data_IF_485618566062
#
_entry.id   IF_485618566062
#
_cell.length_a   1.000
_cell.length_b   1.000
_cell.length_c   1.000
_cell.angle_alpha   90.00
_cell.angle_beta   90.00
_cell.angle_gamma   90.00
#
_symmetry.space_group_name_H-M   'P 1'
#
loop_
_entity.id
_entity.type
_entity.pdbx_description
1 polymer ?
#
# COMPACT_ATOMS: atom_id res chain seq x y z
N UNK A 1 -15.75 30.43 -55.61
CA UNK A 1 -17.22 30.49 -54.32
C UNK A 1 -17.63 28.36 -54.87
N UNK A 2 -16.90 27.97 -53.80
CA UNK A 2 -17.75 26.84 -53.09
C UNK A 2 -17.03 25.93 -52.30
N UNK A 3 -17.02 26.08 -50.91
CA UNK A 3 -16.34 25.58 -49.82
C UNK A 3 -17.44 24.09 -50.08
N UNK A 4 -15.89 23.13 -49.56
CA UNK A 4 -16.37 22.12 -48.75
C UNK A 4 -15.42 21.48 -48.00
N UNK A 5 -16.28 21.16 -46.54
CA UNK A 5 -15.57 21.48 -45.58
C UNK A 5 -15.16 19.79 -45.01
N UNK A 6 -14.08 19.41 -44.29
CA UNK A 6 -14.07 18.64 -43.24
C UNK A 6 -14.05 17.29 -43.35
N UNK A 7 -12.82 16.22 -43.61
CA UNK A 7 -13.11 15.54 -41.38
C UNK A 7 -11.27 15.14 -41.60
N UNK A 8 -11.55 15.83 -40.06
CA UNK A 8 -10.14 15.99 -39.98
C UNK A 8 -10.65 14.45 -38.83
N UNK A 9 -9.62 13.22 -39.31
CA UNK A 9 -9.84 12.06 -38.81
C UNK A 9 -9.24 11.95 -37.40
N UNK A 10 -10.47 11.97 -36.53
CA UNK A 10 -9.97 11.44 -35.25
C UNK A 10 -9.47 10.14 -35.28
N UNK A 11 -8.41 9.50 -35.24
CA UNK A 11 -7.82 8.02 -34.71
C UNK A 11 -8.00 8.50 -33.21
N UNK A 12 -9.19 7.60 -32.68
CA UNK A 12 -9.65 7.44 -31.58
C UNK A 12 -8.73 5.88 -31.58
N UNK A 13 -7.86 5.63 -31.16
CA UNK A 13 -7.13 5.11 -31.06
C UNK A 13 -8.43 3.93 -29.67
N UNK A 14 -9.38 3.15 -29.96
CA UNK A 14 -10.28 2.16 -29.22
C UNK A 14 -8.91 1.18 -28.93
N UNK A 15 -8.00 1.27 -27.66
CA UNK A 15 -7.10 0.11 -27.11
C UNK A 15 -8.53 -0.46 -26.25
N UNK A 16 -8.86 -1.03 -26.46
CA UNK A 16 -10.06 -1.73 -25.90
C UNK A 16 -9.00 -2.95 -25.25
N UNK A 17 -8.55 -2.70 -24.38
CA UNK A 17 -8.06 -3.77 -23.34
C UNK A 17 -8.14 -3.47 -21.86
N UNK A 18 -8.65 -4.37 -21.22
CA UNK A 18 -9.18 -4.14 -19.19
C UNK A 18 -10.71 -3.23 -18.90
N UNK A 19 -11.24 -3.80 -18.71
CA UNK A 19 -12.33 -3.19 -17.77
C UNK A 19 -12.75 -1.72 -17.22
N UNK A 20 -11.39 -0.91 -17.59
CA UNK A 20 -11.22 0.83 -16.86
C UNK A 20 -11.22 1.37 -17.82
N UNK A 21 -12.17 2.36 -17.85
CA UNK A 21 -12.69 3.01 -18.39
C UNK A 21 -12.41 4.26 -17.95
N UNK A 22 -11.18 5.73 -18.01
CA UNK A 22 -11.26 6.79 -17.42
C UNK A 22 -11.37 7.96 -18.57
N UNK A 23 -12.51 8.71 -17.78
CA UNK A 23 -13.10 10.19 -18.37
C UNK A 23 -12.12 11.14 -18.26
N UNK A 24 -11.21 11.48 -18.84
CA UNK A 24 -10.27 12.45 -18.38
C UNK A 24 -10.88 14.02 -18.71
N UNK A 25 -10.54 14.75 -17.86
CA UNK A 25 -11.05 16.35 -17.68
C UNK A 25 -9.72 17.46 -17.81
N UNK A 26 -8.75 16.82 -17.72
CA UNK A 26 -7.20 17.41 -17.54
C UNK A 26 -6.21 16.79 -18.29
N UNK A 27 -5.55 17.13 -18.98
CA UNK A 27 -4.55 16.53 -19.26
C UNK A 27 -3.21 17.52 -19.61
N UNK A 28 -2.43 16.68 -19.66
CA UNK A 28 -0.61 17.25 -19.60
C UNK A 28 0.12 16.30 -21.07
N UNK A 29 0.48 17.54 -21.38
CA UNK A 29 1.67 16.62 -22.68
C UNK A 29 3.11 16.66 -22.22
N UNK A 30 3.97 15.48 -22.40
CA UNK A 30 5.29 15.20 -21.76
C UNK A 30 6.18 16.02 -22.52
N UNK A 31 6.82 16.42 -21.74
CA UNK A 31 7.82 17.29 -22.37
C UNK A 31 9.40 16.86 -22.33
N UNK A 32 10.38 16.46 -23.20
CA UNK A 32 11.51 16.18 -22.66
C UNK A 32 12.41 16.54 -21.24
N UNK A 33 12.63 15.64 -20.69
CA UNK A 33 13.08 15.20 -19.38
C UNK A 33 12.34 15.36 -17.83
N UNK A 34 10.67 14.71 -18.46
CA UNK A 34 9.62 14.99 -17.71
C UNK A 34 9.79 13.97 -16.72
N UNK A 35 9.70 13.40 -15.74
CA UNK A 35 9.91 12.08 -15.23
C UNK A 35 8.37 11.93 -14.19
N UNK A 36 7.74 10.81 -14.04
CA UNK A 36 5.89 10.90 -13.44
C UNK A 36 6.12 11.71 -12.16
N UNK A 37 7.14 11.56 -11.19
CA UNK A 37 6.82 12.17 -10.05
C UNK A 37 7.12 13.86 -9.91
N UNK A 38 8.06 14.60 -11.43
CA UNK A 38 8.47 15.68 -11.40
C UNK A 38 6.93 16.37 -11.94
N UNK A 39 6.71 15.71 -12.51
CA UNK A 39 4.75 15.95 -13.24
C UNK A 39 3.60 16.01 -12.41
N UNK A 40 3.95 14.73 -11.49
CA UNK A 40 2.47 14.47 -10.11
C UNK A 40 2.78 16.09 -9.22
N UNK A 41 4.12 15.78 -8.67
CA UNK A 41 4.24 17.13 -7.81
C UNK A 41 3.80 18.61 -8.72
N UNK A 42 4.30 18.98 -9.95
CA UNK A 42 4.19 20.07 -10.45
C UNK A 42 2.61 20.17 -10.57
N UNK A 43 2.10 19.61 -11.00
CA UNK A 43 0.68 19.11 -11.09
C UNK A 43 -0.11 18.94 -10.16
N UNK A 44 0.12 19.21 -8.62
CA UNK A 44 -0.59 18.81 -6.98
C UNK A 44 -1.07 17.68 -7.19
N UNK A 45 -0.60 16.68 -7.73
CA UNK A 45 -1.36 15.28 -7.70
C UNK A 45 -0.41 14.72 -6.80
N UNK A 46 -0.77 13.56 -6.64
CA UNK A 46 0.18 12.08 -6.14
C UNK A 46 0.61 11.43 -7.55
N UNK A 47 1.50 10.62 -7.16
CA UNK A 47 1.71 9.71 -8.17
C UNK A 47 0.76 8.70 -8.44
N UNK A 48 0.16 7.82 -7.04
CA UNK A 48 -0.75 7.11 -7.16
C UNK A 48 -1.83 7.45 -8.26
N UNK A 49 -2.16 9.04 -8.15
CA UNK A 49 -3.13 9.26 -8.74
C UNK A 49 -3.06 8.98 -9.93
N UNK A 50 -1.90 9.91 -10.44
CA UNK A 50 -1.09 9.59 -12.20
C UNK A 50 -1.09 8.23 -12.37
N UNK A 51 -0.86 7.55 -11.53
CA UNK A 51 -0.66 5.78 -12.24
C UNK A 51 -2.29 5.49 -12.45
N UNK A 52 -3.22 5.49 -11.54
CA UNK A 52 -4.57 5.31 -11.24
C UNK A 52 -5.57 5.72 -12.93
N UNK A 53 -4.87 6.83 -13.02
CA UNK A 53 -6.14 7.72 -14.03
C UNK A 53 -5.03 7.41 -15.43
N UNK A 54 -3.63 7.00 -15.13
CA UNK A 54 -2.98 6.24 -17.07
C UNK A 54 -2.38 5.19 -16.25
N UNK A 55 -3.11 3.75 -16.48
CA UNK A 55 -3.08 2.83 -16.05
C UNK A 55 -1.74 1.67 -16.99
N UNK A 56 -1.16 2.31 -17.93
CA UNK A 56 -0.66 2.21 -19.39
C UNK A 56 0.91 3.04 -18.93
N UNK A 57 1.07 3.70 -18.14
CA UNK A 57 2.01 4.72 -18.45
C UNK A 57 3.35 3.73 -17.73
N UNK A 58 4.25 3.84 -18.44
CA UNK A 58 5.20 3.17 -18.00
C UNK A 58 6.39 4.21 -17.42
N UNK A 59 6.85 4.81 -16.06
CA UNK A 59 7.50 5.86 -15.54
C UNK A 59 9.03 5.84 -15.55
N UNK A 60 9.11 4.55 -15.92
CA UNK A 60 10.93 4.34 -16.56
C UNK A 60 10.85 4.85 -17.80
N UNK A 61 10.10 5.06 -18.79
CA UNK A 61 10.37 4.95 -20.18
C UNK A 61 8.77 5.75 -20.51
N UNK A 62 9.14 7.09 -20.42
CA UNK A 62 8.18 8.26 -20.71
C UNK A 62 8.52 9.26 -22.07
N UNK A 63 7.36 8.74 -22.93
CA UNK A 63 8.07 9.26 -24.67
C UNK A 63 7.61 10.68 -24.22
N UNK A 64 8.35 11.40 -25.30
CA UNK A 64 7.87 12.75 -24.89
C UNK A 64 6.68 12.64 -26.04
N UNK A 65 5.48 14.08 -26.03
CA UNK A 65 4.59 13.51 -26.70
C UNK A 65 3.37 12.86 -26.20
N UNK A 66 4.01 12.08 -25.20
CA UNK A 66 2.50 11.20 -24.12
C UNK A 66 1.67 12.41 -23.59
N UNK A 67 0.65 11.93 -23.98
CA UNK A 67 -0.84 12.52 -23.47
C UNK A 67 -1.50 12.07 -22.13
N UNK A 68 -0.70 12.99 -21.30
CA UNK A 68 -1.58 12.09 -19.63
C UNK A 68 -2.43 12.57 -18.79
N UNK A 69 -3.17 11.67 -18.52
CA UNK A 69 -4.50 12.21 -17.73
C UNK A 69 -4.17 12.66 -15.86
N UNK A 70 -4.47 13.95 -15.90
CA UNK A 70 -4.18 14.54 -14.53
C UNK A 70 -5.64 14.81 -13.82
N UNK A 71 -6.74 14.87 -14.32
CA UNK A 71 -7.80 14.23 -13.56
C UNK A 71 -9.54 13.90 -14.34
N UNK A 72 -9.92 13.33 -13.72
CA UNK A 72 -10.71 12.40 -14.58
C UNK A 72 -11.81 11.56 -13.55
N UNK A 73 -12.80 10.88 -14.11
CA UNK A 73 -13.89 9.53 -13.61
C UNK A 73 -13.23 8.38 -13.82
N UNK A 74 -13.25 8.16 -13.30
CA UNK A 74 -12.53 6.07 -13.50
C UNK A 74 -14.03 5.00 -13.27
N UNK A 75 -14.41 4.50 -14.17
CA UNK A 75 -15.59 3.58 -14.47
C UNK A 75 -14.68 2.29 -14.77
N UNK A 76 -14.90 1.68 -13.42
CA UNK A 76 -14.19 0.11 -13.34
C UNK A 76 -15.83 -0.42 -13.60
N UNK A 77 -16.28 -1.14 -15.15
CA UNK A 77 -17.59 -2.05 -15.25
C UNK A 77 -16.94 -3.59 -15.10
N UNK A 78 -17.73 -3.20 -14.03
CA UNK A 78 -17.65 -5.27 -13.33
C UNK A 78 -18.60 -6.22 -14.34
N UNK A 79 -17.49 -6.22 -15.14
CA UNK A 79 -18.22 -7.60 -16.32
C UNK A 79 -17.92 -8.97 -15.91
N UNK A 80 -19.26 -8.98 -14.92
CA UNK A 80 -20.07 -10.40 -14.46
C UNK A 80 -19.52 -11.89 -15.56
N UNK A 81 -18.65 -11.57 -16.38
CA UNK A 81 -18.16 -12.19 -17.39
C UNK A 81 -16.69 -12.60 -17.20
N UNK A 82 -15.79 -12.52 -16.88
CA UNK A 82 -14.88 -12.89 -16.29
C UNK A 82 -14.99 -14.02 -15.33
N UNK A 83 -15.91 -14.71 -15.45
CA UNK A 83 -15.40 -15.84 -15.17
C UNK A 83 -14.83 -17.10 -15.85
N UNK A 84 -13.53 -17.20 -15.60
CA UNK A 84 -12.64 -17.90 -16.63
C UNK A 84 -11.66 -17.17 -17.82
N UNK A 85 -10.93 -15.55 -17.51
CA UNK A 85 -9.83 -15.75 -18.60
C UNK A 85 -8.89 -15.15 -17.52
N UNK A 86 -8.02 -15.38 -17.30
CA UNK A 86 -6.34 -15.25 -16.33
C UNK A 86 -6.13 -13.56 -17.59
N UNK A 87 -6.51 -12.67 -17.24
CA UNK A 87 -5.78 -11.28 -17.52
C UNK A 87 -5.27 -11.02 -16.10
N UNK A 88 -4.97 -11.76 -15.06
CA UNK A 88 -3.36 -10.93 -14.54
C UNK A 88 -2.56 -10.42 -15.71
N UNK A 89 -2.22 -8.91 -15.58
CA UNK A 89 -0.92 -8.62 -15.87
C UNK A 89 -0.30 -10.14 -16.18
N UNK A 90 0.35 -10.59 -17.17
CA UNK A 90 1.36 -11.88 -17.06
C UNK A 90 2.77 -11.53 -16.61
N UNK A 91 3.01 -12.04 -15.85
CA UNK A 91 3.88 -11.97 -15.07
C UNK A 91 4.20 -13.44 -15.40
N UNK A 92 5.07 -13.65 -15.89
CA UNK A 92 5.54 -14.99 -16.31
C UNK A 92 6.13 -15.37 -15.47
N UNK A 93 5.62 -16.50 -14.34
CA UNK A 93 5.75 -17.14 -13.08
C UNK A 93 6.85 -18.30 -13.56
N UNK A 94 8.30 -18.15 -13.58
CA UNK A 94 9.00 -18.71 -13.25
C UNK A 94 8.69 -18.92 -11.93
N UNK A 95 8.37 -20.28 -11.81
CA UNK A 95 8.39 -21.10 -10.57
C UNK A 95 9.49 -21.03 -9.56
N UNK A 96 9.87 -20.23 -9.00
CA UNK A 96 10.68 -20.08 -8.16
C UNK A 96 10.65 -20.62 -6.61
N UNK A 97 11.12 -22.10 -6.25
CA UNK A 97 11.44 -22.45 -5.11
C UNK A 97 10.78 -21.06 -3.58
N UNK A 98 9.29 -21.63 -3.24
CA UNK A 98 8.84 -20.35 -1.63
C UNK A 98 9.99 -20.92 -1.29
N UNK A 99 10.91 -20.77 -0.55
CA UNK A 99 11.36 -20.64 0.91
C UNK A 99 11.52 -18.98 1.43
N UNK A 100 10.58 -19.22 2.45
CA UNK A 100 10.71 -17.51 3.12
C UNK A 100 11.99 -16.84 2.96
N UNK A 101 12.01 -15.89 2.17
CA UNK A 101 13.28 -15.30 1.68
C UNK A 101 13.32 -14.59 2.63
N UNK A 102 14.30 -14.45 3.01
CA UNK A 102 15.11 -12.98 4.63
C UNK A 102 15.54 -11.73 3.32
N UNK A 103 14.33 -11.10 3.08
CA UNK A 103 14.86 -9.93 2.10
C UNK A 103 15.70 -9.60 2.68
N UNK A 104 16.42 -8.94 4.10
CA UNK A 104 16.97 -8.06 4.43
C UNK A 104 18.94 -8.74 4.24
N UNK A 105 18.37 -10.12 4.54
CA UNK A 105 19.64 -10.70 4.68
C UNK A 105 20.15 -11.10 3.02
N UNK A 106 19.44 -11.53 2.18
CA UNK A 106 19.71 -11.36 0.92
C UNK A 106 20.14 -10.38 0.29
N UNK A 107 19.08 -8.95 0.99
CA UNK A 107 19.92 -7.01 0.38
C UNK A 107 21.41 -7.75 0.89
N UNK A 108 21.86 -7.60 1.93
CA UNK A 108 23.14 -7.30 2.58
C UNK A 108 24.07 -8.58 2.06
N UNK A 109 23.83 -9.36 1.63
CA UNK A 109 24.63 -10.29 1.15
C UNK A 109 24.70 -9.87 -0.70
N UNK A 110 23.58 -9.17 -1.19
CA UNK A 110 24.04 -8.71 -2.23
C UNK A 110 25.08 -7.06 -2.43
N UNK A 111 24.96 -6.70 -1.44
CA UNK A 111 25.52 -5.33 -0.85
C UNK A 111 26.91 -5.70 -0.80
N UNK A 112 27.21 -6.64 0.15
CA UNK A 112 28.45 -7.18 0.59
C UNK A 112 29.11 -7.70 -0.94
N UNK A 113 28.58 -8.11 -1.79
CA UNK A 113 29.39 -8.85 -2.90
C UNK A 113 29.49 -7.72 -3.89
N UNK A 114 28.55 -6.48 -4.41
CA UNK A 114 29.09 -5.62 -4.90
C UNK A 114 29.70 -4.81 -4.43
N UNK A 115 29.81 -4.16 -3.72
CA UNK A 115 30.67 -3.57 -2.97
C UNK A 115 31.89 -4.08 -2.33
N UNK A 116 31.93 -5.45 -2.44
CA UNK A 116 33.08 -6.66 -1.75
C UNK A 116 33.51 -5.84 -0.17
N UNK A 117 32.15 -5.70 0.43
CA UNK A 117 32.37 -5.32 1.67
C UNK A 117 32.51 -6.62 2.77
N UNK A 118 33.13 -6.38 3.72
CA UNK A 118 32.43 -8.04 4.80
C UNK A 118 30.98 -7.72 5.00
N UNK A 119 30.41 -8.75 5.42
CA UNK A 119 29.39 -8.95 5.51
C UNK A 119 28.52 -8.15 6.73
N UNK A 120 29.51 -7.84 8.14
CA UNK A 120 28.92 -6.90 8.85
C UNK A 120 29.40 -5.28 8.51
N UNK A 121 29.96 -4.68 7.42
CA UNK A 121 29.85 -3.31 6.99
C UNK A 121 28.79 -3.66 6.04
N UNK A 122 28.48 -4.40 5.18
CA UNK A 122 27.27 -4.36 4.23
C UNK A 122 25.84 -4.12 5.49
N UNK A 123 25.93 -5.00 6.50
CA UNK A 123 24.61 -5.18 7.25
C UNK A 123 24.75 -3.59 8.10
N UNK A 124 24.91 -3.20 8.19
CA UNK A 124 25.82 -1.56 9.16
C UNK A 124 25.40 -0.45 8.15
N UNK A 125 25.57 -0.74 6.55
CA UNK A 125 25.50 0.37 5.82
C UNK A 125 24.08 0.01 5.46
N UNK A 126 23.32 -0.94 4.94
CA UNK A 126 22.61 -0.97 5.05
C UNK A 126 20.91 -0.98 6.04
N UNK A 127 21.13 -0.85 7.14
CA UNK A 127 20.67 -1.01 8.56
C UNK A 127 20.54 0.72 8.40
N UNK A 128 21.65 1.34 8.33
CA UNK A 128 21.78 3.26 8.76
C UNK A 128 21.29 3.84 7.47
N UNK A 129 21.00 2.98 6.13
CA UNK A 129 20.72 3.76 5.23
C UNK A 129 18.88 3.52 5.12
N UNK A 130 18.40 2.23 5.81
CA UNK A 130 17.07 1.99 6.28
C UNK A 130 16.71 3.37 6.95
N UNK A 131 17.44 3.44 8.21
CA UNK A 131 17.07 4.44 8.94
C UNK A 131 17.27 6.08 8.76
N UNK A 132 18.05 6.64 7.61
CA UNK A 132 17.99 7.93 7.23
C UNK A 132 16.69 7.97 6.15
N UNK A 133 16.59 6.66 5.42
CA UNK A 133 14.83 6.93 4.63
C UNK A 133 13.94 6.94 5.76
N UNK A 134 13.68 6.58 6.80
CA UNK A 134 12.42 6.48 7.90
C UNK A 134 11.96 7.81 8.80
N UNK A 135 13.23 8.45 8.54
CA UNK A 135 12.96 10.12 8.37
C UNK A 135 11.83 10.76 7.38
N UNK A 136 11.95 10.52 6.49
CA UNK A 136 10.96 10.31 5.75
C UNK A 136 9.53 10.10 5.73
N UNK A 137 9.65 8.58 6.19
CA UNK A 137 8.36 8.04 6.13
C UNK A 137 7.78 8.25 7.66
N UNK A 138 8.34 8.25 8.75
CA UNK A 138 8.22 9.36 9.72
C UNK A 138 7.41 10.77 9.59
N UNK A 139 7.81 11.31 8.82
CA UNK A 139 7.58 12.88 8.31
C UNK A 139 5.93 12.18 7.28
N UNK A 140 5.65 11.40 7.00
CA UNK A 140 4.47 11.37 6.51
C UNK A 140 3.18 10.74 7.07
N UNK A 141 3.84 10.09 8.03
CA UNK A 141 3.03 9.36 9.24
C UNK A 141 2.41 10.61 10.25
N UNK A 142 3.08 10.87 10.19
CA UNK A 142 3.28 12.50 11.38
C UNK A 142 2.01 13.46 10.84
N UNK A 143 2.19 13.48 9.37
CA UNK A 143 1.08 14.52 8.41
C UNK A 143 -0.40 13.51 8.14
N UNK A 144 -0.12 12.49 8.09
CA UNK A 144 -1.19 11.57 8.27
C UNK A 144 -2.18 11.74 9.55
N UNK A 145 -1.76 11.04 10.14
CA UNK A 145 -1.92 10.85 11.83
C UNK A 145 -2.61 12.67 12.24
N UNK A 146 -1.94 13.47 12.16
CA UNK A 146 -2.24 14.79 12.46
C UNK A 146 -3.49 15.89 11.19
N UNK A 147 -4.06 14.93 10.26
CA UNK A 147 -4.41 15.28 9.02
C UNK A 147 -4.11 16.46 8.68
N UNK A 148 -2.76 16.89 8.69
CA UNK A 148 -2.34 18.15 7.99
C UNK A 148 -2.69 18.39 6.18
N UNK A 149 -3.06 19.78 5.84
CA UNK A 149 -3.05 20.48 5.23
C UNK A 149 -1.88 20.02 4.13
N UNK A 150 -1.87 20.24 2.85
CA UNK A 150 -0.75 20.06 1.75
C UNK A 150 0.54 21.01 2.31
N UNK A 151 0.50 22.14 2.61
CA UNK A 151 1.28 22.94 3.30
C UNK A 151 2.43 22.70 4.57
N UNK A 152 1.34 22.70 5.32
CA UNK A 152 1.84 22.13 6.49
C UNK A 152 2.70 20.70 6.52
N UNK A 153 2.27 19.71 5.46
CA UNK A 153 3.02 18.33 5.36
C UNK A 153 4.06 19.09 4.49
N UNK A 154 3.97 19.43 3.84
CA UNK A 154 5.44 20.28 2.82
C UNK A 154 6.28 20.89 3.86
N UNK A 155 5.89 21.45 5.06
CA UNK A 155 6.77 21.68 6.23
C UNK A 155 7.44 20.78 7.10
N UNK A 156 6.57 19.71 7.03
CA UNK A 156 7.07 18.78 8.07
C UNK A 156 8.15 17.70 7.08
N UNK A 157 7.54 17.74 5.63
CA UNK A 157 8.96 17.25 4.65
C UNK A 157 10.08 18.14 4.66
N UNK A 158 9.94 19.09 4.54
CA UNK A 158 11.22 20.27 4.91
C UNK A 158 12.13 19.78 6.37
N UNK A 159 11.86 19.67 7.37
CA UNK A 159 12.11 19.73 8.46
C UNK A 159 12.72 18.54 8.38
N UNK A 160 11.88 17.13 7.75
CA UNK A 160 12.87 15.88 7.47
C UNK A 160 13.45 15.46 7.01
N UNK A 161 14.24 16.78 6.10
CA UNK A 161 15.16 16.89 4.65
C UNK A 161 16.15 16.97 5.62
N UNK A 162 16.02 18.53 6.68
CA UNK A 162 17.22 18.89 7.68
C UNK A 162 17.42 18.07 8.68
N UNK A 163 16.59 17.18 9.16
CA UNK A 163 17.18 15.94 9.95
C UNK A 163 17.84 14.75 8.53
N UNK A 164 17.46 14.68 7.42
CA UNK A 164 18.52 13.61 7.07
C UNK A 164 19.71 14.64 6.20
N UNK A 165 19.77 15.51 6.33
CA UNK A 165 20.79 16.18 6.02
C UNK A 165 22.05 16.10 7.16
N UNK A 166 21.37 16.30 8.03
CA UNK A 166 21.90 16.42 9.52
C UNK A 166 22.58 14.50 10.12
N UNK A 167 21.45 13.83 9.30
CA UNK A 167 21.77 12.23 9.66
C UNK A 167 23.64 11.80 8.66
N UNK A 168 22.83 12.34 6.91
CA UNK A 168 24.48 12.55 6.36
C UNK A 168 25.81 12.74 6.49
N UNK A 169 25.40 13.79 7.30
CA UNK A 169 26.59 14.78 8.19
C UNK A 169 27.38 14.28 9.44
N UNK A 170 26.67 12.86 9.66
CA UNK A 170 27.15 12.53 10.84
C UNK A 170 27.70 11.37 11.19
N UNK A 171 29.64 11.46 11.36
CA UNK A 171 30.34 10.56 10.83
C UNK A 171 30.52 9.23 12.28
N UNK A 172 29.45 9.51 13.08
CA UNK A 172 29.06 8.73 14.08
C UNK A 172 28.00 7.42 13.08
N UNK A 173 27.25 7.28 12.22
CA UNK A 173 26.79 6.26 11.64
C UNK A 173 27.83 6.04 10.61
N UNK A 174 27.03 4.47 10.56
CA UNK A 174 27.46 3.83 9.56
C UNK A 174 27.25 4.12 7.87
N UNK A 175 26.59 5.05 7.87
CA UNK A 175 25.84 5.70 6.83
C UNK A 175 26.60 6.39 5.74
N UNK A 176 26.80 6.09 4.23
CA UNK A 176 26.97 6.38 3.16
C UNK A 176 26.78 6.73 2.36
N UNK A 177 25.86 7.59 1.94
CA UNK A 177 24.68 7.56 0.56
C UNK A 177 25.55 7.62 -0.84
N UNK A 178 26.64 8.28 -0.58
CA UNK A 178 27.86 7.59 -2.37
C UNK A 178 28.17 6.37 -2.21
N UNK A 179 28.48 6.03 -1.18
CA UNK A 179 28.87 4.13 -1.42
C UNK A 179 27.74 3.43 -1.69
N UNK A 180 26.04 3.78 -1.22
CA UNK A 180 24.92 3.14 -1.01
C UNK A 180 24.59 3.29 -2.86
N UNK A 181 24.76 4.74 -3.33
CA UNK A 181 24.48 4.99 -4.73
C UNK A 181 25.25 4.12 -5.71
N UNK A 182 26.36 3.84 -5.49
CA UNK A 182 27.12 2.91 -5.84
C UNK A 182 26.56 1.58 -6.43
N UNK A 183 26.08 1.11 -5.11
CA UNK A 183 25.33 -0.36 -4.86
C UNK A 183 23.99 0.09 -5.78
N UNK A 184 23.00 1.13 -5.84
CA UNK A 184 22.05 0.76 -6.73
C UNK A 184 22.36 0.98 -8.17
N UNK A 185 23.09 2.01 -8.70
CA UNK A 185 23.66 2.00 -9.74
C UNK A 185 24.26 0.57 -10.47
N UNK A 186 24.52 -0.06 -9.80
CA UNK A 186 25.29 -1.61 -10.04
C UNK A 186 24.36 -2.21 -9.76
N UNK A 187 22.78 -1.88 -9.79
CA UNK A 187 21.65 -3.09 -9.88
C UNK A 187 20.38 -2.23 -10.55
N UNK A 188 21.14 -1.34 -11.15
CA UNK A 188 20.26 -0.76 -12.30
C UNK A 188 18.71 0.20 -11.34
N UNK A 189 19.01 0.57 -10.06
CA UNK A 189 18.02 1.58 -9.07
C UNK A 189 18.34 3.12 -9.17
N UNK A 190 17.63 3.60 -9.28
CA UNK A 190 17.50 5.11 -9.08
C UNK A 190 18.48 5.34 -7.86
N UNK A 191 19.15 6.60 -7.76
CA UNK A 191 20.18 6.78 -6.50
C UNK A 191 19.11 7.25 -5.77
N UNK A 192 19.96 7.51 -4.30
CA UNK A 192 19.32 8.31 -3.56
C UNK A 192 19.75 9.35 -3.29
N UNK A 193 18.82 10.43 -3.26
CA UNK A 193 19.46 11.81 -3.10
C UNK A 193 18.47 12.85 -2.11
N UNK A 194 19.02 13.71 -1.22
CA UNK A 194 18.19 14.18 -0.25
C UNK A 194 16.55 15.40 -1.67
N UNK A 195 17.36 15.34 -2.49
CA UNK A 195 16.37 16.30 -3.48
C UNK A 195 14.87 15.29 -3.73
N UNK A 196 15.48 13.96 -3.87
CA UNK A 196 14.14 12.60 -4.84
C UNK A 196 13.79 12.50 -3.37
N UNK A 197 14.09 12.14 -2.28
CA UNK A 197 13.51 11.75 -0.81
C UNK A 197 12.76 12.87 -0.56
N UNK A 198 12.64 14.35 -0.38
CA UNK A 198 12.40 15.30 -0.56
C UNK A 198 10.98 15.34 -1.51
N UNK A 199 11.10 15.18 -2.85
CA UNK A 199 10.13 15.12 -3.73
C UNK A 199 9.42 13.97 -3.56
N UNK A 200 9.61 12.86 -3.02
CA UNK A 200 8.76 12.08 -2.77
C UNK A 200 8.00 11.65 -1.31
N UNK A 201 9.18 12.88 -0.37
CA UNK A 201 7.65 13.37 0.50
C UNK A 201 6.57 14.16 0.40
N UNK A 202 6.91 15.31 -0.32
CA UNK A 202 6.02 16.70 -0.85
C UNK A 202 4.75 15.75 -1.32
N UNK A 203 5.42 14.68 -2.47
CA UNK A 203 4.05 13.30 -3.31
C UNK A 203 2.98 13.57 -2.42
N UNK A 204 3.51 12.70 -1.37
CA UNK A 204 2.77 11.83 -0.22
C UNK A 204 2.05 13.07 0.14
N UNK A 205 2.11 14.62 0.45
CA UNK A 205 1.14 15.47 0.71
C UNK A 205 -0.06 15.22 -0.23
N UNK A 206 -0.04 15.05 -1.56
CA UNK A 206 -1.38 15.11 -2.35
C UNK A 206 -2.47 14.09 -2.22
N UNK A 207 -1.82 12.70 -1.58
CA UNK A 207 -2.67 12.05 -0.86
C UNK A 207 -3.16 12.14 -0.18
N UNK A 208 -2.82 13.05 1.04
CA UNK A 208 -3.79 13.31 2.08
C UNK A 208 -4.83 14.18 1.96
N UNK A 209 -4.75 15.40 0.74
CA UNK A 209 -5.80 16.04 -0.10
C UNK A 209 -6.80 15.13 -1.17
N UNK A 210 -6.45 14.27 -1.73
CA UNK A 210 -7.04 13.54 -2.56
C UNK A 210 -8.21 12.55 -1.83
N UNK A 211 -7.47 12.18 -0.81
CA UNK A 211 -8.39 11.32 0.84
C UNK A 211 -9.44 11.78 1.30
N UNK A 212 -9.00 12.99 2.06
CA UNK A 212 -9.96 14.12 1.93
C UNK A 212 -11.05 14.56 1.13
N UNK A 213 -10.56 14.88 0.09
CA UNK A 213 -11.73 15.36 -1.05
C UNK A 213 -12.82 14.42 -1.21
N UNK A 214 -11.82 13.30 -1.50
CA UNK A 214 -12.83 11.82 -1.45
C UNK A 214 -14.27 11.64 -0.22
N UNK A 215 -13.28 11.66 0.83
CA UNK A 215 -14.49 11.62 2.12
C UNK A 215 -15.88 12.87 2.31
N UNK A 216 -15.46 14.06 1.63
CA UNK A 216 -16.32 15.23 1.86
C UNK A 216 -17.22 14.77 0.61
N UNK A 217 -16.96 14.27 -0.47
CA UNK A 217 -17.94 13.65 -1.45
C UNK A 217 -19.26 12.34 -1.32
N UNK A 218 -18.71 11.67 0.07
CA UNK A 218 -18.93 10.71 0.19
C UNK A 218 -19.87 10.57 1.72
N UNK A 219 -20.38 11.93 2.16
CA UNK A 219 -20.88 11.74 3.26
C UNK A 219 -22.53 11.67 2.74
N UNK A 220 -22.93 10.44 2.34
CA UNK A 220 -23.84 9.82 2.95
C UNK A 220 -24.06 8.81 3.94
N UNK A 221 -24.97 9.15 4.94
CA UNK A 221 -24.83 8.02 6.32
C UNK A 221 -26.06 7.39 5.95
N UNK A 222 -25.61 5.97 6.00
CA UNK A 222 -26.21 5.17 6.79
C UNK A 222 -25.82 3.79 6.22
N UNK A 223 -24.82 2.77 7.09
CA UNK A 223 -24.95 1.30 6.98
C UNK A 223 -24.83 0.75 8.17
N UNK A 224 -26.37 0.88 9.04
CA UNK A 224 -26.16 0.25 10.11
C UNK A 224 -26.33 -0.99 10.08
N UNK A 225 -25.11 -2.07 10.06
CA UNK A 225 -25.21 -3.47 10.47
C UNK A 225 -25.93 -4.06 12.23
N UNK A 226 -26.45 -4.53 12.16
CA UNK A 226 -27.15 -4.96 13.48
C UNK A 226 -26.26 -5.51 14.36
N UNK A 227 -25.51 -4.46 14.89
CA UNK A 227 -24.30 -5.29 15.66
C UNK A 227 -24.96 -5.53 17.12
N UNK A 228 -24.87 -7.27 17.46
CA UNK A 228 -25.38 -7.21 18.83
C UNK A 228 -24.70 -6.31 19.77
N UNK A 229 -25.07 -5.88 21.29
CA UNK A 229 -24.16 -5.00 22.10
C UNK A 229 -24.17 -5.75 22.92
N UNK A 230 -22.27 -5.10 23.70
CA UNK A 230 -21.87 -6.20 24.55
C UNK A 230 -21.81 -7.24 25.49
N UNK A 231 -23.55 -6.92 26.41
CA UNK A 231 -23.43 -7.77 27.45
C UNK A 231 -24.32 -8.90 26.64
N UNK A 232 -24.89 -9.38 25.95
CA UNK A 232 -25.53 -10.18 24.62
C UNK A 232 -24.80 -11.11 24.18
N UNK A 233 -23.26 -10.67 24.34
CA UNK A 233 -22.43 -11.63 23.52
C UNK A 233 -21.65 -12.69 24.17
N UNK A 234 -22.18 -14.86 23.97
CA UNK A 234 -21.32 -15.24 24.59
C UNK A 234 -19.63 -15.14 24.93
N UNK A 235 -19.43 -15.12 26.12
CA UNK A 235 -17.73 -15.72 26.01
C UNK A 235 -17.32 -17.05 26.22
N UNK A 236 -16.90 -17.52 25.44
CA UNK A 236 -16.35 -18.36 25.24
C UNK A 236 -15.21 -18.97 25.68
N UNK A 237 -14.73 -19.91 26.36
CA UNK A 237 -13.39 -19.83 26.57
C UNK A 237 -12.73 -19.90 25.66
N UNK A 238 -10.91 -19.02 25.43
CA UNK A 238 -10.65 -19.01 24.05
C UNK A 238 -9.85 -20.22 23.69
N UNK A 239 -9.69 -21.59 24.68
CA UNK A 239 -9.54 -22.75 24.20
C UNK A 239 -10.52 -23.64 23.29
N UNK A 240 -11.87 -22.93 22.83
CA UNK A 240 -12.86 -23.85 22.27
C UNK A 240 -13.03 -22.81 20.91
N UNK A 241 -12.59 -21.88 21.04
CA UNK A 241 -11.86 -21.49 19.65
C UNK A 241 -10.53 -22.00 18.50
N UNK A 242 -11.39 -22.48 17.38
CA UNK A 242 -10.51 -23.72 16.84
C UNK A 242 -10.36 -22.90 15.57
N UNK A 243 -8.98 -22.69 15.11
CA UNK A 243 -8.79 -22.35 13.47
C UNK A 243 -7.95 -23.24 13.35
N UNK A 244 -7.91 -23.66 11.54
CA UNK A 244 -7.06 -24.62 11.06
C UNK A 244 -6.36 -23.49 10.15
N UNK A 245 -5.05 -24.25 10.03
CA UNK A 245 -4.26 -23.87 9.10
C UNK A 245 -4.51 -24.98 7.68
N UNK A 246 -4.99 -24.40 6.75
CA UNK A 246 -5.22 -24.97 5.29
C UNK A 246 -4.39 -25.08 4.64
N UNK A 247 -3.80 -24.14 4.44
CA UNK A 247 -2.50 -24.35 3.88
C UNK A 247 -1.27 -23.12 3.96
N UNK A 248 -0.23 -24.40 4.00
CA UNK A 248 0.97 -23.60 4.22
C UNK A 248 1.61 -23.05 2.98
N UNK A 249 1.94 -21.59 3.37
CA UNK A 249 2.62 -20.82 1.96
C UNK A 249 1.81 -20.97 0.61
N UNK A 250 0.60 -20.10 0.51
CA UNK A 250 -0.34 -20.39 -0.33
C UNK A 250 0.15 -18.93 -1.07
N UNK A 251 -0.74 -18.51 -1.85
CA UNK A 251 -0.43 -16.97 -2.74
C UNK A 251 0.49 -16.10 -2.02
N UNK A 252 1.81 -15.96 -2.45
CA UNK A 252 2.81 -14.99 -2.46
C UNK A 252 3.31 -15.47 -1.23
N UNK A 253 3.18 -16.66 -1.14
CA UNK A 253 4.49 -17.40 0.43
C UNK A 253 3.53 -16.97 1.73
N UNK A 254 1.93 -16.63 2.45
CA UNK A 254 1.10 -16.24 3.13
C UNK A 254 0.63 -16.99 3.47
N UNK A 255 -0.03 -17.70 4.67
CA UNK A 255 -0.47 -18.87 4.98
C UNK A 255 -2.23 -18.57 4.75
N UNK A 256 -3.15 -19.80 4.53
CA UNK A 256 -4.15 -19.68 4.78
C UNK A 256 -4.48 -20.53 5.51
N UNK A 257 -5.96 -19.88 6.64
CA UNK A 257 -6.70 -20.47 7.94
C UNK A 257 -8.23 -20.22 7.30
N UNK A 258 -8.53 -21.33 7.88
CA UNK A 258 -10.30 -21.08 7.84
C UNK A 258 -10.82 -21.47 9.47
N UNK A 259 -11.94 -21.36 10.02
CA UNK A 259 -12.34 -21.46 10.88
C UNK A 259 -12.94 -23.10 11.48
N UNK A 260 -12.41 -23.39 12.29
CA UNK A 260 -12.88 -25.33 12.07
C UNK A 260 -14.33 -25.46 12.37
N UNK A 261 -15.09 -26.23 12.03
CA UNK A 261 -16.59 -26.63 11.97
C UNK A 261 -17.20 -26.29 13.19
N UNK A 262 -16.41 -27.16 14.17
CA UNK A 262 -16.93 -27.09 16.08
C UNK A 262 -15.98 -26.02 16.75
N UNK A 263 -15.50 -25.09 16.02
CA UNK A 263 -14.97 -23.94 16.48
C UNK A 263 -16.42 -23.52 17.14
N UNK A 264 -16.26 -22.52 18.83
CA UNK A 264 -16.94 -21.44 18.76
C UNK A 264 -16.43 -20.18 18.04
N UNK A 265 -17.77 -19.24 17.67
CA UNK A 265 -17.20 -17.71 16.99
C UNK A 265 -15.90 -17.40 17.26
N UNK A 266 -15.08 -16.76 16.52
CA UNK A 266 -13.74 -16.37 16.46
C UNK A 266 -13.71 -15.08 15.69
N UNK A 267 -12.95 -14.06 15.81
CA UNK A 267 -12.34 -12.94 15.00
C UNK A 267 -12.17 -13.27 13.75
N UNK A 268 -12.01 -14.40 13.31
CA UNK A 268 -11.41 -14.69 11.68
C UNK A 268 -12.79 -14.94 10.92
N UNK A 269 -13.83 -14.84 11.32
CA UNK A 269 -15.43 -15.13 11.08
C UNK A 269 -15.73 -13.43 10.14
N UNK A 270 -15.08 -12.50 11.10
CA UNK A 270 -15.52 -10.90 10.49
C UNK A 270 -14.16 -10.45 9.92
N UNK A 271 -13.61 -10.84 9.23
CA UNK A 271 -12.50 -10.45 8.42
C UNK A 271 -13.62 -10.01 7.03
N UNK A 272 -13.13 -9.53 6.34
CA UNK A 272 -13.43 -9.03 5.13
C UNK A 272 -12.72 -8.50 3.93
N UNK A 273 -11.27 -8.57 4.52
CA UNK A 273 -10.30 -8.21 3.13
C UNK A 273 -10.25 -6.74 3.19
N UNK A 274 -9.44 -6.24 1.99
CA UNK A 274 -9.65 -4.74 1.44
C UNK A 274 -10.68 -4.11 1.31
N UNK A 275 -11.44 -3.84 2.50
CA UNK A 275 -12.75 -2.97 2.38
C UNK A 275 -12.29 -1.53 2.10
N UNK A 276 -11.88 -0.96 1.08
CA UNK A 276 -11.76 0.37 1.61
C UNK A 276 -12.62 0.78 -0.02
N UNK A 277 -13.62 1.68 -0.06
CA UNK A 277 -14.60 1.85 -1.16
C UNK A 277 -13.79 2.54 -2.02
N UNK A 278 -12.86 3.69 -2.13
CA UNK A 278 -11.77 4.22 -3.05
C UNK A 278 -11.08 3.57 -4.35
N UNK A 279 -10.51 2.23 -3.51
CA UNK A 279 -9.86 1.41 -4.18
C UNK A 279 -10.17 -0.34 -4.45
N UNK A 280 -11.26 -0.66 -3.65
CA UNK A 280 -12.08 -1.73 -3.65
C UNK A 280 -11.71 -2.76 -5.01
N UNK A 281 -12.26 -2.47 -5.95
CA UNK A 281 -12.10 -2.95 -7.35
C UNK A 281 -11.01 -3.13 -7.73
N UNK A 282 -10.10 -2.40 -7.16
CA UNK A 282 -8.59 -2.28 -7.49
C UNK A 282 -7.50 -3.61 -7.03
N UNK A 283 -8.06 -3.67 -5.90
CA UNK A 283 -7.23 -4.82 -4.49
C UNK A 283 -8.00 -5.58 -3.81
N UNK A 284 -9.48 -5.68 -4.12
CA UNK A 284 -10.05 -6.34 -3.61
C UNK A 284 -10.58 -7.58 -4.53
N UNK A 285 -10.34 -7.91 -5.61
CA UNK A 285 -10.87 -8.99 -6.43
C UNK A 285 -10.62 -10.08 -5.86
N UNK A 286 -11.74 -11.16 -6.04
CA UNK A 286 -11.92 -12.39 -4.99
C UNK A 286 -11.14 -12.76 -3.80
N UNK A 287 -10.79 -12.15 -2.68
CA UNK A 287 -9.91 -12.05 -1.65
C UNK A 287 -8.73 -12.45 -1.73
N UNK A 288 -8.02 -12.57 -2.92
CA UNK A 288 -6.58 -12.71 -3.68
C UNK A 288 -5.75 -11.55 -3.48
N UNK A 289 -6.18 -10.60 -3.67
CA UNK A 289 -5.40 -9.52 -3.78
C UNK A 289 -4.03 -9.37 -2.74
N UNK A 290 -2.72 -8.55 -3.52
CA UNK A 290 -1.83 -8.59 -2.93
C UNK A 290 -1.77 -8.46 -1.44
N UNK A 291 -2.55 -7.00 -1.02
CA UNK A 291 -2.93 -6.82 0.19
C UNK A 291 -3.84 -7.49 1.08
N UNK A 292 -4.69 -8.33 0.40
CA UNK A 292 -5.35 -8.73 1.33
C UNK A 292 -5.04 -9.74 2.87
N UNK A 293 -4.01 -10.23 2.67
CA UNK A 293 -3.40 -10.53 3.81
C UNK A 293 -3.30 -9.55 5.14
N UNK A 294 -2.93 -8.90 4.89
CA UNK A 294 -2.60 -7.20 5.67
C UNK A 294 -4.02 -7.17 5.79
N UNK A 295 -4.92 -6.60 5.43
CA UNK A 295 -6.37 -6.32 5.64
C UNK A 295 -6.80 -7.38 6.22
N UNK A 296 -6.51 -8.23 6.74
CA UNK A 296 -7.39 -9.52 7.34
C UNK A 296 -6.58 -9.25 8.89
N UNK A 297 -5.38 -9.08 8.79
CA UNK A 297 -4.90 -9.13 10.41
C UNK A 297 -5.06 -7.51 10.80
N UNK A 298 -5.61 -6.38 9.78
CA UNK A 298 -6.09 -5.46 10.31
C UNK A 298 -7.32 -5.05 10.69
N UNK A 299 -8.47 -6.02 10.14
CA UNK A 299 -9.81 -6.18 10.11
C UNK A 299 -9.84 -7.18 11.95
N UNK A 300 -8.74 -8.06 12.02
CA UNK A 300 -9.17 -8.68 13.34
C UNK A 300 -7.89 -7.72 14.42
N UNK A 301 -7.20 -6.63 14.06
CA UNK A 301 -7.28 -5.94 15.17
C UNK A 301 -7.89 -5.06 15.50
N UNK A 302 -8.78 -4.19 14.13
CA UNK A 302 -10.12 -3.30 14.47
C UNK A 302 -10.96 -4.37 15.43
N UNK A 303 -11.70 -5.45 14.99
CA UNK A 303 -12.39 -6.00 15.93
C UNK A 303 -12.17 -6.47 17.12
N UNK A 304 -10.91 -6.59 17.58
CA UNK A 304 -10.02 -6.88 18.79
C UNK A 304 -9.69 -5.66 19.21
N UNK A 305 -10.23 -4.28 18.69
CA UNK A 305 -10.06 -2.91 19.54
C UNK A 305 -8.41 -2.33 20.31
N UNK A 306 -7.55 -3.05 19.16
CA UNK A 306 -6.30 -3.03 19.47
C UNK A 306 -5.49 -1.81 19.41
N UNK A 307 -6.71 -0.56 19.70
CA UNK A 307 -6.21 0.73 19.27
C UNK A 307 -6.22 1.03 17.90
N UNK A 308 -7.03 2.12 17.36
CA UNK A 308 -7.04 2.26 16.27
C UNK A 308 -5.87 2.45 15.32
N UNK A 309 -5.25 3.89 16.13
CA UNK A 309 -3.32 4.46 15.39
C UNK A 309 -2.83 2.68 15.17
N UNK A 310 -2.39 2.10 16.39
CA UNK A 310 -1.67 1.13 16.26
C UNK A 310 -2.06 0.31 15.51
N UNK A 311 -3.77 -0.36 15.59
CA UNK A 311 -3.86 -0.98 14.28
C UNK A 311 -3.53 -0.52 12.66
N UNK A 312 -3.47 0.74 12.20
CA UNK A 312 -3.31 1.16 11.14
C UNK A 312 -1.64 1.53 10.79
N UNK A 313 -0.71 1.52 11.92
CA UNK A 313 0.10 1.53 11.85
C UNK A 313 0.52 0.01 11.44
N UNK A 314 0.31 -0.77 12.28
CA UNK A 314 0.88 -2.73 11.81
C UNK A 314 0.20 -2.85 10.51
N UNK A 315 -0.67 -2.21 10.43
CA UNK A 315 -1.42 -2.62 9.04
C UNK A 315 -0.29 -2.24 7.66
N UNK A 316 0.10 -0.94 7.97
CA UNK A 316 0.81 -0.51 6.96
C UNK A 316 2.68 -1.06 7.11
N UNK A 317 2.74 -1.41 8.27
CA UNK A 317 4.11 -2.33 8.51
C UNK A 317 3.87 -3.34 7.41
N UNK A 318 2.89 -4.25 7.74
CA UNK A 318 2.39 -5.41 7.31
C UNK A 318 2.35 -5.79 5.41
N UNK A 319 1.84 -4.58 4.97
CA UNK A 319 2.14 -4.03 3.46
C UNK A 319 3.44 -3.75 3.07
N UNK A 320 4.33 -2.73 3.73
CA UNK A 320 5.91 -2.63 3.85
C UNK A 320 6.22 -3.92 3.51
N UNK A 321 5.85 -4.99 4.41
CA UNK A 321 6.64 -6.12 4.55
C UNK A 321 6.12 -7.06 3.38
N UNK A 322 5.33 -7.21 2.91
CA UNK A 322 4.83 -7.40 1.66
C UNK A 322 5.03 -7.14 0.20
N UNK A 323 5.44 -5.90 0.28
CA UNK A 323 6.29 -4.94 -0.74
C UNK A 323 7.36 -5.05 -1.13
N UNK A 324 8.31 -5.57 0.09
CA UNK A 324 9.63 -5.61 0.27
C UNK A 324 10.20 -7.39 -0.27
N UNK A 325 9.30 -8.06 -0.49
CA UNK A 325 9.23 -9.47 -0.39
C UNK A 325 8.65 -9.83 -2.12
N UNK A 326 7.56 -8.15 -2.88
CA UNK A 326 7.17 -8.66 -3.88
C UNK A 326 8.61 -8.21 -5.19
N UNK A 327 8.43 -9.18 -6.29
CA UNK A 327 9.34 -9.19 -7.24
C UNK A 327 9.12 -7.88 -8.21
N UNK A 328 8.28 -7.62 -8.33
CA UNK A 328 8.08 -6.45 -9.29
C UNK A 328 8.28 -5.58 -8.34
N UNK A 329 7.75 -3.91 -8.92
CA UNK A 329 8.21 -2.28 -8.92
C UNK A 329 7.78 -2.02 -6.89
N UNK A 330 9.06 -2.35 -6.54
CA UNK A 330 8.57 -1.80 -4.61
C UNK A 330 8.30 -0.57 -4.67
N UNK A 331 8.89 0.25 -5.74
CA UNK A 331 8.04 1.87 -5.44
C UNK A 331 6.80 1.94 -5.48
N UNK A 332 6.16 1.39 -6.78
CA UNK A 332 4.22 1.65 -6.91
C UNK A 332 4.11 0.43 -5.19
N UNK A 333 4.28 -0.65 -5.00
CA UNK A 333 3.73 -1.62 -3.96
C UNK A 333 3.59 -1.01 -2.19
N UNK A 334 5.04 -0.09 -2.60
CA UNK A 334 5.24 0.76 -1.13
C UNK A 334 4.38 2.03 -1.27
N UNK A 335 4.38 2.68 -2.07
CA UNK A 335 3.21 3.92 -2.70
C UNK A 335 1.89 3.59 -2.61
N UNK A 336 1.28 2.28 -2.55
CA UNK A 336 0.29 1.83 -2.52
C UNK A 336 -0.33 1.31 -1.26
N UNK A 337 0.58 1.15 -0.30
CA UNK A 337 1.04 0.56 0.70
C UNK A 337 0.59 2.01 1.82
N UNK A 338 1.08 3.33 1.12
CA UNK A 338 1.45 4.43 2.11
C UNK A 338 -0.62 5.11 1.78
N UNK A 339 -0.97 4.65 0.23
CA UNK A 339 -2.76 4.76 0.52
C UNK A 339 -3.21 4.35 1.03
N UNK A 340 -3.22 3.07 1.35
CA UNK A 340 -3.86 2.15 2.14
C UNK A 340 -3.71 2.80 3.66
N UNK A 341 -2.84 2.74 4.05
CA UNK A 341 -2.68 3.85 5.28
C UNK A 341 -3.30 4.53 5.67
N UNK A 342 -3.42 5.89 4.62
CA UNK A 342 -3.39 7.58 5.15
C UNK A 342 -5.39 6.97 4.85
N UNK A 343 -5.39 5.75 3.95
CA UNK A 343 -6.99 5.66 3.65
C UNK A 343 -7.61 5.74 4.88
N UNK A 344 -7.12 4.46 6.10
CA UNK A 344 -7.84 3.94 7.40
C UNK A 344 -7.55 4.72 7.76
N UNK A 345 -6.55 5.37 8.45
CA UNK A 345 -5.96 6.53 9.04
C UNK A 345 -6.85 7.72 9.73
N UNK A 346 -7.41 8.17 7.54
CA UNK A 346 -8.22 9.22 8.00
C UNK A 346 -9.82 9.17 8.20
N UNK A 347 -10.23 8.10 7.41
CA UNK A 347 -11.58 7.22 7.30
C UNK A 347 -11.95 6.57 7.90
N UNK A 348 -10.93 5.84 7.91
CA UNK A 348 -11.17 4.16 9.37
C UNK A 348 -12.28 4.54 10.45
N UNK A 349 -12.23 5.68 11.34
CA UNK A 349 -12.38 5.80 12.67
C UNK A 349 -14.03 5.55 12.80
N UNK A 350 -14.86 5.07 11.37
CA UNK A 350 -16.39 4.69 12.19
C UNK A 350 -16.16 3.12 11.59
N UNK A 351 -15.24 2.53 11.10
CA UNK A 351 -15.23 1.05 10.96
C UNK A 351 -14.55 0.74 12.43
N UNK A 352 -13.74 1.38 13.05
CA UNK A 352 -13.32 0.92 14.35
C UNK A 352 -13.77 1.33 15.28
N UNK A 353 -15.03 2.04 15.63
CA UNK A 353 -15.64 2.37 16.66
C UNK A 353 -17.22 1.55 16.48
N UNK A 354 -17.65 0.55 15.26
CA UNK A 354 -18.55 0.22 15.63
C UNK A 354 -18.02 -1.34 16.17
N UNK A 355 -16.65 -1.30 16.35
CA UNK A 355 -16.49 -2.65 17.45
C UNK A 355 -16.18 -1.98 18.79
N UNK A 356 -16.40 -0.93 19.20
CA UNK A 356 -16.23 -0.37 20.28
C UNK A 356 -17.52 -0.96 21.53
N UNK A 357 -18.27 -1.38 20.64
CA UNK A 357 -19.63 -1.44 21.67
C UNK A 357 -19.61 -3.30 22.00
N UNK A 358 -18.41 -4.24 21.43
CA UNK A 358 -18.51 -5.33 21.30
C UNK A 358 -17.37 -5.46 23.35
N UNK A 359 -17.95 -6.90 23.42
CA UNK A 359 -16.73 -7.26 24.89
C UNK A 359 -15.61 -7.82 24.34
N UNK A 360 -14.68 -7.28 23.90
CA UNK A 360 -13.68 -7.51 23.63
C UNK A 360 -12.40 -7.63 24.63
N UNK A 361 -12.60 -9.03 25.39
CA UNK A 361 -12.03 -9.84 26.46
C UNK A 361 -10.57 -10.72 25.46
N UNK A 362 -9.53 -10.14 25.94
CA UNK A 362 -8.72 -11.68 25.49
C UNK A 362 -9.15 -12.71 26.20
N UNK A 363 -9.68 -12.87 27.07
CA UNK A 363 -10.42 -13.98 28.10
C UNK A 363 -11.45 -14.29 27.34
N UNK A 364 -12.21 -14.11 25.79
CA UNK A 364 -13.16 -14.92 25.22
C UNK A 364 -12.11 -15.29 24.02
N UNK A 365 -12.75 -16.26 23.25
CA UNK A 365 -12.56 -17.04 22.58
C UNK A 365 -12.83 -15.67 21.24
N UNK A 366 -13.66 -15.07 21.09
CA UNK A 366 -13.29 -14.20 19.77
C UNK A 366 -12.24 -13.34 19.64
N UNK A 367 -11.45 -12.76 20.67
CA UNK A 367 -10.01 -12.52 20.10
C UNK A 367 -8.95 -13.15 21.15
N UNK A 368 -9.78 -14.30 21.96
CA UNK A 368 -8.23 -14.52 23.23
C UNK A 368 -7.62 -16.25 22.52
N UNK A 369 -8.03 -16.70 21.36
CA UNK A 369 -7.53 -17.87 21.38
C UNK A 369 -6.09 -17.51 20.73
N UNK A 370 -5.27 -18.34 21.14
CA UNK A 370 -4.25 -18.10 20.94
C UNK A 370 -3.00 -18.09 19.24
N UNK A 371 -3.87 -18.74 18.59
CA UNK A 371 -3.32 -18.45 17.23
C UNK A 371 -3.97 -16.70 16.59
N UNK A 372 -5.39 -16.25 17.28
CA UNK A 372 -5.41 -14.98 16.98
C UNK A 372 -3.99 -14.04 17.79
N UNK A 373 -3.81 -14.53 19.26
CA UNK A 373 -3.21 -13.28 20.05
C UNK A 373 -1.68 -13.45 19.81
N UNK A 374 -1.42 -14.53 19.28
CA UNK A 374 0.18 -14.72 19.06
C UNK A 374 0.61 -14.95 17.32
N UNK A 375 -0.32 -15.07 16.30
CA UNK A 375 0.01 -15.42 15.20
C UNK A 375 -1.05 -13.77 13.98
N UNK A 376 -2.37 -14.16 14.27
CA UNK A 376 -3.31 -13.25 13.03
C UNK A 376 -3.32 -12.09 13.56
N UNK A 377 -3.14 -11.41 14.45
CA UNK A 377 -2.73 -10.22 15.37
C UNK A 377 -1.75 -9.32 14.51
N UNK A 378 -0.60 -10.42 14.21
CA UNK A 378 0.24 -9.45 13.83
C UNK A 378 1.29 -9.98 12.60
N UNK A 379 0.67 -11.10 11.99
CA UNK A 379 1.16 -11.38 10.60
C UNK A 379 -0.02 -11.70 9.50
N UNK A 380 0.48 -10.78 8.09
CA UNK A 380 -0.51 -11.31 7.25
C UNK A 380 -1.15 -12.80 6.90
N UNK A 381 -2.10 -12.78 6.42
CA UNK A 381 -2.83 -14.37 6.51
C UNK A 381 -3.64 -14.11 5.33
N UNK A 382 -4.09 -15.26 4.82
CA UNK A 382 -5.42 -15.74 3.73
C UNK A 382 -6.40 -16.05 4.68
N UNK A 383 -7.67 -16.08 4.42
CA UNK A 383 -8.81 -17.01 5.08
C UNK A 383 -10.01 -17.52 4.10
N UNK A 384 -10.30 -18.50 4.42
CA UNK A 384 -11.22 -18.97 3.02
C UNK A 384 -12.28 -19.47 3.90
#
# INVERSE_FOLDING_TARGET
>A
MKSFNIYLSLFIILGVANGYDVQCNRYYNVNEGDECLTIANSNEISLNLLHTLNPDINCNDLPVDTILCLSGETNITDDDTIKDNDNAISINEETTNNTPIDYDNEKIKDISRVLSLKHIKAKKLYESTNEGISIFDEAFITSVENILSVDECKIVCEQANEKFNSFVEDDRNDFNITTYNIYLQAVNKEVLSSENLLNKCINKCFMIKEIKERIEDTSNPEDTLNIKKRADQSCDNPSQGKINLVQNEYMYGFNLYSQATDSVYTALQNVNGCSIPIIEKLYNQNNNGLFVPACNSHDICYNCQGGKKTCDLRFHDNMKTICKNWKNDNAVCNSEADLFYAAVSIAGGSSYNKWSSNEVRKTCAFCGTALIQDILLYTPYYVQ
#
